data_IF_018062922119
#
_entry.id   IF_018062922119
#
_cell.length_a   1.000
_cell.length_b   1.000
_cell.length_c   1.000
_cell.angle_alpha   90.00
_cell.angle_beta   90.00
_cell.angle_gamma   90.00
#
_symmetry.space_group_name_H-M   'P 1'
#
loop_
_entity.id
_entity.type
_entity.pdbx_description
1 polymer ?
#
# COMPACT_ATOMS: atom_id res chain seq x y z
N UNK A 1 -9.50 8.89 15.46
CA UNK A 1 -9.39 7.78 15.20
C UNK A 1 -8.65 6.54 14.28
N UNK A 2 -7.91 7.28 13.52
CA UNK A 2 -6.26 7.33 13.59
C UNK A 2 -5.98 5.74 13.68
N UNK A 3 -5.70 5.31 12.08
CA UNK A 3 -5.07 4.36 11.82
C UNK A 3 -3.63 4.37 12.04
N UNK A 4 -3.18 3.22 13.31
CA UNK A 4 -2.40 3.30 14.41
C UNK A 4 -0.57 3.28 13.04
N UNK A 5 -0.81 3.10 12.12
CA UNK A 5 0.48 3.04 10.96
C UNK A 5 -0.32 3.77 9.57
N UNK A 6 0.77 4.82 8.63
CA UNK A 6 1.15 4.82 8.09
C UNK A 6 1.79 3.73 6.63
N UNK A 7 1.76 3.62 5.85
CA UNK A 7 2.12 2.68 4.74
C UNK A 7 2.24 3.43 3.07
N UNK A 8 3.41 3.42 3.11
CA UNK A 8 3.47 3.88 1.70
C UNK A 8 4.49 3.08 0.80
N UNK A 9 3.98 2.65 -0.52
CA UNK A 9 4.02 1.49 -1.53
C UNK A 9 4.83 2.42 -2.49
N UNK A 10 5.79 2.40 -2.65
CA UNK A 10 6.71 3.06 -4.16
C UNK A 10 6.56 1.86 -5.01
N UNK A 11 6.02 2.01 -6.38
CA UNK A 11 6.56 1.09 -7.27
C UNK A 11 4.99 0.52 -7.37
N UNK A 12 4.22 0.18 -8.87
CA UNK A 12 2.83 -0.61 -8.66
C UNK A 12 2.86 -1.39 -9.84
N UNK A 13 4.59 -2.30 -9.38
CA UNK A 13 5.07 -3.87 -10.27
C UNK A 13 4.31 -4.63 -9.50
N UNK A 14 3.89 -6.05 -9.72
CA UNK A 14 3.75 -7.09 -9.12
C UNK A 14 3.53 -7.24 -7.53
N UNK A 15 5.14 -6.97 -6.86
CA UNK A 15 5.82 -6.86 -5.66
C UNK A 15 5.06 -5.52 -5.03
N UNK A 16 4.65 -4.41 -5.77
CA UNK A 16 4.07 -3.53 -5.17
C UNK A 16 2.89 -3.58 -4.79
N UNK A 17 1.92 -4.18 -5.50
CA UNK A 17 0.58 -4.49 -5.18
C UNK A 17 0.35 -5.56 -3.96
N UNK A 18 1.30 -6.98 -3.98
CA UNK A 18 1.26 -7.80 -3.09
C UNK A 18 1.84 -7.41 -1.76
N UNK A 19 2.43 -6.54 -1.92
CA UNK A 19 3.06 -5.70 -0.29
C UNK A 19 2.09 -4.61 0.17
N UNK A 20 0.94 -3.92 -0.64
CA UNK A 20 0.05 -2.94 -0.32
C UNK A 20 -0.93 -3.84 0.26
N UNK A 21 -1.34 -5.12 -0.48
CA UNK A 21 -2.71 -6.17 0.02
C UNK A 21 -2.48 -6.85 1.10
N UNK A 22 -0.81 -7.35 1.27
CA UNK A 22 -0.43 -7.62 2.69
C UNK A 22 -0.41 -6.71 3.70
N UNK A 23 0.10 -6.04 3.63
CA UNK A 23 0.29 -4.71 4.50
C UNK A 23 -1.67 -4.00 5.16
N UNK A 24 -2.48 -4.42 4.37
CA UNK A 24 -3.91 -4.02 4.29
C UNK A 24 -4.65 -5.29 5.13
N UNK A 25 -4.43 -6.93 4.84
CA UNK A 25 -4.85 -7.72 5.40
C UNK A 25 -4.41 -8.16 6.56
N UNK A 26 -3.16 -8.01 7.14
CA UNK A 26 -2.36 -8.24 8.57
C UNK A 26 -2.64 -6.84 9.25
N UNK A 27 -2.47 -5.63 8.60
CA UNK A 27 -3.00 -4.64 9.64
C UNK A 27 -4.39 -3.90 9.00
N UNK A 28 -5.60 -4.05 9.26
CA UNK A 28 -6.75 -3.40 9.01
C UNK A 28 -6.69 -2.21 9.21
N UNK A 29 -6.18 -1.93 10.31
CA UNK A 29 -6.70 -0.07 10.82
C UNK A 29 -4.95 0.49 10.31
N UNK A 30 -4.34 0.17 9.60
CA UNK A 30 -3.60 0.82 8.54
C UNK A 30 -4.20 1.46 7.43
N UNK A 31 -3.43 2.92 7.21
CA UNK A 31 -3.55 3.43 6.32
C UNK A 31 -2.39 3.48 4.94
N UNK A 32 -3.29 2.28 3.72
CA UNK A 32 -1.76 2.42 2.65
C UNK A 32 -2.12 3.17 1.61
N UNK A 33 -0.97 4.01 1.57
CA UNK A 33 -0.84 4.61 -0.02
C UNK A 33 0.03 3.76 -1.00
N UNK A 34 -0.54 3.44 -2.00
CA UNK A 34 0.51 2.86 -3.08
C UNK A 34 0.94 3.98 -3.91
N UNK A 35 1.95 4.64 -4.24
CA UNK A 35 2.58 5.15 -5.80
C UNK A 35 3.38 4.38 -6.68
N UNK A 36 2.57 4.96 -8.23
CA UNK A 36 3.44 4.41 -9.02
C UNK A 36 3.34 5.68 -9.87
N UNK A 37 4.99 5.73 -10.74
CA UNK A 37 5.37 7.15 -11.11
C UNK A 37 4.56 7.09 -12.21
N UNK A 38 3.56 6.26 -13.37
CA UNK A 38 3.00 6.51 -14.33
C UNK A 38 1.64 6.66 -14.06
N UNK A 39 0.97 6.55 -14.89
CA UNK A 39 -0.42 6.59 -15.01
C UNK A 39 -0.78 5.51 -15.92
N UNK A 40 -0.19 4.46 -16.11
CA UNK A 40 -0.14 3.31 -16.65
C UNK A 40 0.35 2.18 -15.64
N UNK A 41 -1.48 1.41 -15.92
CA UNK A 41 -1.67 0.11 -14.88
C UNK A 41 -2.18 -1.30 -16.04
#
# INVERSE_FOLDING_TARGET
MDGAWKVAVIGGGAAGFFAALSAAQHHPSAQVVLFEKTAKL
#
